data_IF_935931153733
#
_entry.id   IF_935931153733
#
_cell.length_a   1.000
_cell.length_b   1.000
_cell.length_c   1.000
_cell.angle_alpha   90.00
_cell.angle_beta   90.00
_cell.angle_gamma   90.00
#
_symmetry.space_group_name_H-M   'P 1'
#
loop_
_entity.id
_entity.type
_entity.pdbx_description
1 polymer ?
#
# COMPACT_ATOMS: atom_id res chain seq x y z
N UNK A 1 16.38 -61.96 68.35
CA UNK A 1 16.66 -60.19 67.00
C UNK A 1 14.87 -60.79 66.73
N UNK A 2 14.43 -59.30 66.44
CA UNK A 2 13.01 -59.16 65.74
C UNK A 2 13.71 -57.89 64.73
N UNK A 3 13.24 -58.65 63.62
CA UNK A 3 13.40 -58.21 61.85
C UNK A 3 12.06 -57.23 61.84
N UNK A 4 12.24 -55.73 61.95
CA UNK A 4 10.82 -55.33 61.55
C UNK A 4 11.19 -54.52 60.15
N UNK A 5 10.14 -55.01 59.39
CA UNK A 5 9.82 -54.78 57.93
C UNK A 5 9.13 -53.70 57.51
N UNK A 6 10.03 -52.35 57.54
CA UNK A 6 8.91 -51.36 57.01
C UNK A 6 8.50 -51.10 55.59
N UNK A 7 7.56 -51.55 54.93
CA UNK A 7 7.02 -51.12 54.09
C UNK A 7 6.52 -49.83 53.46
N UNK A 8 7.24 -49.31 52.86
CA UNK A 8 7.04 -48.06 52.33
C UNK A 8 5.95 -47.88 50.93
N UNK A 9 4.64 -47.37 51.70
CA UNK A 9 3.62 -47.08 50.42
C UNK A 9 3.65 -45.76 49.65
N UNK A 10 4.35 -46.29 48.37
CA UNK A 10 4.36 -45.44 47.07
C UNK A 10 3.55 -44.64 46.89
N UNK A 11 2.79 -43.36 47.56
CA UNK A 11 1.85 -42.47 46.84
C UNK A 11 1.73 -41.87 45.96
N UNK A 12 1.57 -42.68 44.66
CA UNK A 12 1.72 -41.94 43.29
C UNK A 12 0.41 -41.07 42.84
N UNK A 13 0.67 -39.77 43.76
CA UNK A 13 -0.82 -39.23 43.12
C UNK A 13 -0.75 -38.40 41.83
N UNK A 14 -1.46 -38.65 41.24
CA UNK A 14 -1.82 -38.66 39.83
C UNK A 14 -2.19 -37.36 39.62
N UNK A 15 -1.75 -36.31 39.25
CA UNK A 15 -1.59 -34.69 39.17
C UNK A 15 -2.68 -34.86 37.81
N UNK A 16 -3.54 -34.17 37.59
CA UNK A 16 -4.57 -34.15 36.47
C UNK A 16 -4.33 -32.43 36.43
N UNK A 17 -3.81 -32.09 35.41
CA UNK A 17 -3.01 -31.40 34.74
C UNK A 17 -4.60 -30.85 33.82
N UNK A 18 -4.81 -29.98 34.43
CA UNK A 18 -6.25 -29.29 33.36
C UNK A 18 -5.76 -29.17 31.77
N UNK A 19 -6.69 -29.49 31.41
CA UNK A 19 -6.13 -29.41 29.76
C UNK A 19 -6.23 -28.07 28.73
N UNK A 20 -5.44 -27.11 29.28
CA UNK A 20 -5.16 -25.63 28.36
C UNK A 20 -5.29 -25.31 26.93
N UNK A 21 -6.59 -25.75 26.86
CA UNK A 21 -6.99 -25.21 24.87
C UNK A 21 -6.85 -24.17 24.95
N UNK A 22 -6.08 -23.68 23.97
CA UNK A 22 -5.27 -22.38 23.67
C UNK A 22 -6.63 -21.67 22.91
N UNK A 23 -7.21 -20.62 23.47
CA UNK A 23 -8.45 -19.67 22.75
C UNK A 23 -7.79 -19.42 21.06
N UNK A 24 -8.85 -19.38 20.06
CA UNK A 24 -8.88 -19.05 19.20
C UNK A 24 -8.31 -17.65 19.08
N UNK A 25 -7.71 -16.98 18.03
CA UNK A 25 -7.31 -15.76 18.54
C UNK A 25 -6.76 -15.50 17.04
N UNK A 26 -6.80 -14.01 16.75
CA UNK A 26 -6.49 -13.01 15.48
C UNK A 26 -5.78 -12.14 16.13
N UNK A 27 -4.64 -11.18 15.24
CA UNK A 27 -4.25 -10.15 15.39
C UNK A 27 -4.03 -9.83 13.95
N UNK A 28 -4.45 -8.32 14.24
CA UNK A 28 -3.61 -7.41 12.98
C UNK A 28 -2.77 -6.27 13.05
N UNK A 29 -1.64 -6.13 12.43
CA UNK A 29 -0.86 -4.85 12.79
C UNK A 29 -0.42 -4.19 11.74
N UNK A 30 -0.34 -3.03 11.54
CA UNK A 30 0.40 -2.43 10.07
C UNK A 30 1.76 -2.39 10.69
N UNK A 31 2.41 -2.08 9.17
CA UNK A 31 4.27 -2.19 9.26
C UNK A 31 4.47 -0.72 10.41
N UNK A 32 3.86 0.27 10.02
CA UNK A 32 3.81 1.22 11.02
C UNK A 32 2.55 2.26 11.45
N UNK A 33 2.90 2.92 11.96
CA UNK A 33 1.37 3.80 12.53
C UNK A 33 1.14 5.04 11.85
N UNK A 34 2.27 4.94 10.62
CA UNK A 34 2.12 6.43 9.93
C UNK A 34 2.42 6.07 8.34
N UNK A 35 1.18 6.18 7.61
CA UNK A 35 1.72 6.10 5.72
C UNK A 35 1.74 7.69 5.02
N UNK A 36 2.31 7.40 4.19
CA UNK A 36 2.16 8.82 3.41
C UNK A 36 1.51 7.98 2.12
N UNK A 37 1.42 9.47 0.99
CA UNK A 37 1.02 8.83 -0.42
C UNK A 37 1.95 8.34 -1.44
N UNK A 38 1.82 7.65 -2.01
CA UNK A 38 3.11 6.81 -2.56
C UNK A 38 3.13 5.48 -1.92
N UNK A 39 3.06 5.23 -0.50
CA UNK A 39 3.24 4.04 0.01
C UNK A 39 2.01 2.85 -0.45
N UNK A 40 2.49 2.23 -0.29
CA UNK A 40 1.43 1.08 -0.01
C UNK A 40 1.45 0.78 1.30
N UNK A 41 0.09 0.18 1.97
CA UNK A 41 -0.46 -0.31 2.65
C UNK A 41 0.34 -1.48 3.25
N UNK A 42 0.61 -1.65 4.60
CA UNK A 42 1.64 -3.01 4.55
C UNK A 42 1.20 -3.45 6.30
N UNK A 43 1.27 -4.67 6.27
CA UNK A 43 0.03 -5.10 7.66
C UNK A 43 0.54 -6.99 7.68
N UNK A 44 0.46 -6.96 8.91
CA UNK A 44 0.72 -8.36 8.74
C UNK A 44 -0.38 -8.99 9.78
N UNK A 45 -0.84 -10.00 9.35
CA UNK A 45 -1.64 -11.25 10.23
C UNK A 45 -1.34 -12.31 10.98
N UNK A 46 -1.46 -12.54 12.39
CA UNK A 46 -1.12 -13.56 12.94
C UNK A 46 -2.42 -13.95 13.29
N UNK A 47 -2.62 -15.33 13.40
CA UNK A 47 -3.83 -16.50 14.25
C UNK A 47 -2.70 -17.63 14.83
N UNK A 48 -3.76 -17.73 16.31
CA UNK A 48 -3.25 -18.88 16.45
C UNK A 48 -3.30 -20.67 15.82
N UNK A 49 -4.08 -20.45 15.00
CA UNK A 49 -4.40 -21.97 14.31
C UNK A 49 -4.89 -21.56 12.68
N UNK A 50 -4.50 -22.04 12.16
CA UNK A 50 -5.04 -22.59 11.00
C UNK A 50 -6.84 -23.66 10.62
N UNK A 51 -7.40 -22.70 10.25
CA UNK A 51 -8.74 -23.29 10.19
C UNK A 51 -9.30 -23.35 8.81
N UNK A 52 -8.48 -23.33 7.66
CA UNK A 52 -8.93 -23.49 6.20
C UNK A 52 -10.06 -22.50 5.54
N UNK A 53 -10.71 -21.10 6.45
CA UNK A 53 -11.37 -20.72 6.20
C UNK A 53 -10.78 -19.61 5.55
N UNK A 54 -11.13 -18.02 5.17
CA UNK A 54 -10.87 -16.74 5.43
C UNK A 54 -10.71 -16.07 6.16
N UNK A 55 -9.97 -15.52 6.64
CA UNK A 55 -10.39 -14.16 7.28
C UNK A 55 -10.74 -12.88 6.31
N UNK A 56 -11.56 -12.35 7.14
CA UNK A 56 -12.60 -10.77 6.43
C UNK A 56 -11.55 -9.78 6.97
N UNK A 57 -11.42 -8.61 5.72
CA UNK A 57 -11.06 -7.43 6.47
C UNK A 57 -11.65 -6.12 5.85
N UNK A 58 -11.89 -5.46 6.76
CA UNK A 58 -12.50 -3.75 5.99
C UNK A 58 -11.79 -2.74 6.51
N UNK A 59 -11.25 -1.46 5.93
CA UNK A 59 -10.52 -0.96 6.01
C UNK A 59 -11.73 0.15 6.02
N UNK A 60 -11.65 0.86 6.69
CA UNK A 60 -12.49 2.53 7.75
C UNK A 60 -11.92 3.74 7.75
N UNK A 61 -12.15 4.88 6.74
CA UNK A 61 -11.18 5.66 6.68
C UNK A 61 -11.96 6.55 8.26
N UNK A 62 -11.62 7.80 8.70
CA UNK A 62 -11.99 8.37 9.72
C UNK A 62 -13.52 9.32 9.58
N UNK A 63 -14.15 8.69 8.39
CA UNK A 63 -15.54 9.11 7.92
C UNK A 63 -16.70 8.37 8.60
N UNK A 64 -15.84 6.96 9.11
CA UNK A 64 -16.83 5.73 8.82
C UNK A 64 -17.20 5.12 7.29
N UNK A 65 -16.58 5.64 6.25
CA UNK A 65 -17.03 4.55 4.81
C UNK A 65 -15.73 3.86 5.08
N UNK A 66 -16.60 3.18 4.64
CA UNK A 66 -15.72 1.48 4.47
C UNK A 66 -15.40 0.68 3.30
N UNK A 67 -13.99 -0.39 3.04
CA UNK A 67 -14.04 -0.74 1.88
C UNK A 67 -14.78 -1.91 1.56
N UNK A 68 -15.14 -2.39 0.64
CA UNK A 68 -15.62 -3.98 0.55
C UNK A 68 -14.92 -4.84 1.27
N UNK A 69 -15.44 -6.08 1.59
CA UNK A 69 -15.15 -6.73 2.22
C UNK A 69 -13.88 -7.41 1.35
N UNK A 70 -12.54 -7.32 2.00
CA UNK A 70 -11.39 -8.20 1.39
C UNK A 70 -11.46 -9.79 1.66
N UNK A 71 -11.38 -10.86 1.31
CA UNK A 71 -11.15 -12.06 1.59
C UNK A 71 -9.58 -12.85 1.59
N UNK A 72 -9.14 -13.23 2.57
CA UNK A 72 -8.11 -13.46 2.58
C UNK A 72 -7.76 -14.76 3.26
N UNK A 73 -7.32 -15.63 2.33
CA UNK A 73 -6.94 -16.50 2.53
C UNK A 73 -5.26 -16.72 3.66
N UNK A 74 -5.62 -17.98 4.84
CA UNK A 74 -5.06 -17.95 5.65
C UNK A 74 -4.09 -19.32 5.31
N UNK A 75 -3.22 -19.45 5.16
CA UNK A 75 -1.92 -20.33 4.76
C UNK A 75 -0.81 -20.37 5.76
N UNK A 76 -0.58 -19.32 6.88
CA UNK A 76 0.28 -20.03 7.71
C UNK A 76 -0.15 -18.44 8.98
N UNK A 77 0.68 -18.91 10.38
CA UNK A 77 0.07 -18.40 11.10
C UNK A 77 0.60 -17.35 11.54
N UNK A 78 1.69 -16.52 10.35
CA UNK A 78 1.57 -15.64 10.62
C UNK A 78 2.03 -14.90 8.83
N UNK A 79 1.68 -14.10 8.60
CA UNK A 79 2.31 -13.26 7.17
C UNK A 79 1.79 -12.22 6.95
N UNK A 80 2.85 -11.49 6.56
CA UNK A 80 2.61 -9.61 6.01
C UNK A 80 2.50 -9.86 4.37
N UNK A 81 1.15 -8.94 4.42
CA UNK A 81 0.44 -8.24 3.37
C UNK A 81 1.10 -7.13 2.43
N UNK A 82 0.84 -6.46 1.66
CA UNK A 82 1.19 -5.46 1.38
C UNK A 82 0.42 -5.05 -0.34
N UNK A 83 -0.15 -3.67 0.17
CA UNK A 83 -1.22 -3.93 -1.14
C UNK A 83 -1.06 -3.55 -2.38
N UNK A 84 -2.26 -3.60 -3.34
CA UNK A 84 -1.53 -4.10 -4.81
C UNK A 84 -0.88 -2.24 -5.53
N UNK A 85 -2.13 -1.79 -4.81
CA UNK A 85 -1.99 0.07 -5.06
C UNK A 85 -1.81 1.13 -4.24
N UNK A 86 -0.67 2.02 -3.95
CA UNK A 86 -0.11 2.93 -3.26
C UNK A 86 -1.59 3.92 -2.78
N UNK A 87 -1.06 4.66 -1.67
CA UNK A 87 -2.53 5.45 -1.27
C UNK A 87 -1.90 6.85 -2.47
N UNK A 88 -3.18 7.02 -2.94
CA UNK A 88 -3.02 8.00 -4.37
C UNK A 88 -4.21 9.30 -3.26
N UNK A 89 -3.94 10.52 -3.48
CA UNK A 89 -4.51 11.26 -3.02
C UNK A 89 -5.79 11.86 -3.47
N UNK A 90 -6.08 11.37 -4.92
CA UNK A 90 -7.69 11.46 -5.25
C UNK A 90 -8.44 10.70 -4.85
N UNK A 91 -8.06 9.47 -4.43
CA UNK A 91 -8.70 7.84 -3.84
C UNK A 91 -8.94 8.14 -2.40
N UNK A 92 -7.96 8.18 -1.53
CA UNK A 92 -7.86 7.90 -0.39
C UNK A 92 -7.30 9.41 0.56
N UNK A 93 -8.34 9.96 1.20
CA UNK A 93 -8.78 10.75 2.08
C UNK A 93 -7.19 10.55 3.30
N UNK A 94 -6.82 11.71 3.37
CA UNK A 94 -6.29 11.80 4.51
C UNK A 94 -7.07 11.90 6.34
N UNK A 95 -6.07 11.53 6.94
CA UNK A 95 -6.57 11.08 8.46
C UNK A 95 -6.48 9.83 8.38
N UNK A 96 -7.62 9.41 9.93
CA UNK A 96 -7.11 8.04 10.53
C UNK A 96 -7.76 7.12 9.96
N UNK A 97 -7.26 5.80 9.76
CA UNK A 97 -7.62 4.35 9.29
C UNK A 97 -7.74 3.43 9.96
N UNK A 98 -9.06 2.47 9.75
CA UNK A 98 -8.81 1.40 11.07
C UNK A 98 -9.33 0.46 10.38
N UNK A 99 -8.28 -1.07 10.60
CA UNK A 99 -8.47 -1.86 9.30
C UNK A 99 -9.09 -3.16 10.56
N UNK A 100 -10.29 -3.61 10.59
CA UNK A 100 -11.58 -4.54 11.59
C UNK A 100 -10.71 -5.75 10.51
N UNK A 101 -10.20 -6.73 11.35
CA UNK A 101 -10.50 -8.67 10.86
C UNK A 101 -11.09 -9.00 11.72
N UNK A 102 -12.15 -9.92 10.57
CA UNK A 102 -12.75 -11.26 11.72
C UNK A 102 -12.28 -12.29 10.90
N UNK A 103 -11.95 -12.93 11.74
CA UNK A 103 -11.56 -14.43 11.46
C UNK A 103 -12.38 -15.82 12.16
N UNK A 104 -12.44 -16.56 11.60
CA UNK A 104 -13.40 -17.21 12.39
C UNK A 104 -14.27 -17.40 13.23
N UNK A 105 -15.06 -16.14 13.29
CA UNK A 105 -15.56 -14.90 14.61
C UNK A 105 -15.00 -14.68 15.46
N UNK A 106 -13.73 -14.68 15.73
CA UNK A 106 -12.49 -13.60 16.12
C UNK A 106 -12.11 -12.80 15.50
N UNK A 107 -12.09 -11.43 16.35
CA UNK A 107 -11.75 -10.09 15.87
C UNK A 107 -11.23 -9.81 16.19
N UNK A 108 -10.42 -8.71 15.83
CA UNK A 108 -9.35 -7.91 15.95
C UNK A 108 -8.87 -6.23 14.80
N UNK A 109 -8.73 -5.40 15.68
CA UNK A 109 -8.91 -3.92 14.65
C UNK A 109 -6.95 -3.27 15.19
N UNK A 110 -6.82 -3.00 14.07
CA UNK A 110 -5.38 -1.85 14.25
C UNK A 110 -5.60 -0.82 13.58
N UNK A 111 -4.97 0.45 13.74
CA UNK A 111 -5.01 1.67 13.22
C UNK A 111 -3.97 2.21 12.67
N UNK A 112 -3.88 3.41 11.99
CA UNK A 112 -2.61 3.73 11.39
C UNK A 112 -3.52 5.00 11.00
N UNK A 113 -1.99 6.32 10.74
CA UNK A 113 -2.68 7.62 10.28
C UNK A 113 -2.07 7.71 8.70
N UNK A 114 -2.84 8.20 7.77
CA UNK A 114 -2.42 8.85 6.49
C UNK A 114 -2.23 9.96 6.46
N UNK A 115 -0.90 10.48 6.04
CA UNK A 115 -0.25 12.34 6.45
C UNK A 115 0.03 12.33 4.83
N UNK A 116 0.05 13.72 4.65
CA UNK A 116 0.43 14.36 3.25
C UNK A 116 1.75 15.24 4.26
N UNK A 117 3.41 14.75 3.52
CA UNK A 117 4.73 15.02 4.05
C UNK A 117 4.92 15.51 2.83
N UNK A 118 4.05 15.87 1.62
CA UNK A 118 4.57 16.70 0.83
C UNK A 118 5.22 15.04 -0.41
N UNK A 119 5.47 14.02 -0.12
CA UNK A 119 6.22 12.95 -1.13
C UNK A 119 5.81 13.29 -2.36
N UNK A 120 6.56 13.40 -3.65
CA UNK A 120 6.38 13.03 -4.47
C UNK A 120 5.46 11.99 -5.31
N UNK A 121 4.49 11.99 -5.52
CA UNK A 121 3.72 10.68 -6.23
C UNK A 121 3.65 11.21 -8.04
N UNK A 122 3.67 10.28 -8.40
CA UNK A 122 2.97 10.24 -10.17
C UNK A 122 2.43 9.21 -9.78
N UNK A 123 0.75 9.50 -10.02
CA UNK A 123 -0.17 8.42 -10.17
C UNK A 123 -0.01 7.48 -11.04
N UNK A 124 -0.68 6.45 -10.94
CA UNK A 124 -1.11 5.11 -11.36
C UNK A 124 -1.78 5.75 -13.07
N UNK A 125 -3.19 6.81 -12.65
CA UNK A 125 -3.60 7.30 -13.59
C UNK A 125 -2.40 7.87 -15.16
N UNK A 126 -1.22 8.92 -14.31
CA UNK A 126 -0.56 9.13 -14.99
C UNK A 126 0.43 8.22 -15.56
N UNK A 127 0.82 7.20 -15.00
CA UNK A 127 1.76 5.73 -15.38
C UNK A 127 0.71 5.37 -16.88
N UNK A 128 -0.35 5.43 -16.59
CA UNK A 128 -0.91 4.41 -17.68
C UNK A 128 -0.74 5.28 -19.13
N UNK A 129 -1.45 6.44 -18.33
CA UNK A 129 -1.05 7.58 -19.78
C UNK A 129 0.60 7.73 -20.48
N UNK A 130 1.48 7.81 -19.67
CA UNK A 130 2.75 7.57 -20.29
C UNK A 130 2.71 6.25 -21.06
N UNK A 131 2.56 5.25 -21.37
CA UNK A 131 2.46 4.13 -21.80
C UNK A 131 2.01 4.33 -23.10
N UNK A 132 0.89 5.06 -23.05
CA UNK A 132 -0.21 5.46 -24.59
C UNK A 132 0.88 6.47 -25.14
N UNK A 133 1.66 7.32 -24.68
CA UNK A 133 2.25 8.09 -24.84
C UNK A 133 3.75 8.10 -25.86
N UNK A 134 4.30 6.78 -24.67
CA UNK A 134 5.47 6.34 -25.57
C UNK A 134 5.33 5.50 -26.74
N UNK A 135 4.26 4.67 -26.69
CA UNK A 135 3.57 3.57 -27.54
C UNK A 135 3.25 4.65 -29.36
N UNK A 136 3.26 6.20 -29.05
CA UNK A 136 3.06 7.16 -29.75
C UNK A 136 1.38 6.90 -30.44
N UNK A 137 0.52 6.55 -29.20
CA UNK A 137 -0.55 6.89 -29.30
C UNK A 137 -1.23 7.66 -28.55
N UNK A 138 -0.52 8.38 -28.30
CA UNK A 138 -0.68 9.65 -27.51
C UNK A 138 -0.20 11.40 -28.05
N UNK A 139 -0.16 12.31 -27.96
CA UNK A 139 1.23 13.19 -28.78
C UNK A 139 1.21 13.97 -27.65
N UNK A 140 2.25 14.46 -27.30
CA UNK A 140 2.98 15.46 -27.15
C UNK A 140 2.38 16.25 -25.69
N UNK A 141 1.21 17.01 -26.39
CA UNK A 141 0.66 17.75 -26.10
C UNK A 141 -0.24 17.22 -25.07
N UNK A 142 -0.94 16.44 -25.39
CA UNK A 142 -1.96 15.74 -24.50
C UNK A 142 -1.46 14.86 -23.85
N UNK A 143 -0.33 14.67 -23.69
CA UNK A 143 0.49 13.93 -22.64
C UNK A 143 1.28 14.65 -21.59
N UNK A 144 1.24 16.31 -22.01
CA UNK A 144 1.87 16.92 -20.86
C UNK A 144 0.53 17.84 -19.87
N UNK A 145 -0.83 17.55 -21.11
CA UNK A 145 -1.84 18.38 -20.71
C UNK A 145 -2.44 17.26 -19.40
N UNK A 146 -2.07 16.28 -19.69
CA UNK A 146 -2.17 14.92 -18.18
C UNK A 146 -1.65 14.88 -17.47
N UNK A 147 -0.28 15.28 -17.52
CA UNK A 147 0.71 15.80 -16.82
C UNK A 147 0.30 16.92 -15.76
N UNK A 148 -0.21 18.24 -16.05
CA UNK A 148 -1.05 19.29 -15.48
C UNK A 148 -2.04 18.75 -15.19
N UNK A 149 -3.33 18.06 -15.48
CA UNK A 149 -4.55 17.42 -14.99
C UNK A 149 -4.32 16.18 -13.53
N UNK A 150 -2.98 15.48 -14.03
CA UNK A 150 -3.21 14.69 -12.84
C UNK A 150 -1.60 14.83 -11.92
N UNK A 151 -0.80 15.04 -12.15
CA UNK A 151 -0.18 15.21 -11.43
C UNK A 151 0.03 16.87 -10.48
N UNK A 152 0.41 16.52 -9.33
CA UNK A 152 0.46 17.11 -8.04
C UNK A 152 1.94 18.63 -9.16
N UNK A 153 1.16 19.57 -8.66
CA UNK A 153 1.31 21.08 -9.16
C UNK A 153 3.29 21.39 -8.52
N UNK A 154 3.01 20.78 -7.04
CA UNK A 154 4.38 20.72 -6.28
C UNK A 154 5.25 19.27 -6.86
N UNK A 155 4.57 18.34 -7.47
CA UNK A 155 5.75 17.86 -8.19
C UNK A 155 6.12 18.42 -9.52
N UNK A 156 5.38 18.33 -10.67
CA UNK A 156 5.32 18.86 -11.96
C UNK A 156 4.84 20.05 -12.12
N UNK A 157 5.83 21.27 -12.25
CA UNK A 157 4.54 22.25 -12.56
C UNK A 157 5.05 23.29 -14.26
N UNK A 158 3.70 22.97 -14.85
CA UNK A 158 3.65 23.23 -15.86
C UNK A 158 2.87 25.08 -16.21
N UNK A 159 3.68 25.96 -16.18
CA UNK A 159 3.34 27.31 -15.83
C UNK A 159 3.08 27.75 -17.31
N UNK A 160 3.21 27.09 -18.73
CA UNK A 160 2.23 27.51 -20.02
C UNK A 160 1.36 26.62 -20.25
N UNK A 161 0.22 27.60 -20.20
CA UNK A 161 -1.62 27.19 -20.51
C UNK A 161 -1.52 25.98 -21.75
N UNK A 162 -1.83 24.44 -21.83
CA UNK A 162 -1.87 24.22 -22.61
C UNK A 162 -3.68 24.11 -23.08
N UNK A 163 -3.83 24.54 -24.54
CA UNK A 163 -5.45 24.36 -24.58
C UNK A 163 -5.14 24.24 -26.25
N UNK A 164 -6.69 23.78 -26.89
CA UNK A 164 -6.90 23.30 -27.74
C UNK A 164 -5.88 24.11 -29.13
N UNK A 165 -5.64 25.10 -28.99
CA UNK A 165 -4.95 26.01 -29.87
C UNK A 165 -3.54 25.58 -30.15
N UNK A 166 -2.68 25.14 -28.96
CA UNK A 166 -1.29 25.29 -28.72
C UNK A 166 -0.60 23.89 -28.30
N UNK A 167 -2.00 22.58 -28.15
CA UNK A 167 -2.18 20.99 -27.60
C UNK A 167 -0.66 20.28 -29.20
N UNK A 168 -1.45 20.64 -29.97
CA UNK A 168 -0.80 20.01 -31.50
C UNK A 168 0.76 20.73 -31.51
N UNK A 169 0.72 21.49 -31.07
CA UNK A 169 2.34 22.73 -31.18
C UNK A 169 3.42 22.23 -30.37
N UNK A 170 2.80 21.64 -28.83
CA UNK A 170 3.74 20.87 -28.02
C UNK A 170 4.78 20.02 -28.85
N UNK A 171 6.29 19.67 -28.48
CA UNK A 171 6.99 19.05 -29.14
C UNK A 171 7.98 18.50 -27.84
N UNK A 172 8.05 17.14 -27.40
CA UNK A 172 8.61 16.65 -26.59
C UNK A 172 9.85 16.19 -27.46
N UNK A 173 11.45 16.09 -27.00
CA UNK A 173 12.20 15.30 -27.85
C UNK A 173 12.07 13.83 -27.70
N UNK A 174 12.43 13.08 -28.60
CA UNK A 174 11.82 11.64 -28.38
C UNK A 174 12.90 11.17 -27.47
N UNK A 175 13.84 11.69 -27.09
CA UNK A 175 14.94 10.99 -26.30
C UNK A 175 14.45 10.92 -24.59
N UNK A 176 13.43 12.33 -24.18
CA UNK A 176 12.82 12.69 -23.52
C UNK A 176 11.86 10.64 -22.74
N UNK A 177 11.71 10.29 -23.77
CA UNK A 177 10.56 9.23 -23.56
C UNK A 177 11.47 8.29 -22.72
N UNK A 178 12.95 8.14 -22.63
CA UNK A 178 13.39 7.02 -21.90
C UNK A 178 13.69 7.24 -20.29
N UNK A 179 13.32 8.76 -19.92
CA UNK A 179 13.40 9.06 -18.68
C UNK A 179 11.99 8.14 -18.05
N UNK A 180 10.73 8.54 -19.01
CA UNK A 180 9.32 8.11 -18.76
C UNK A 180 9.52 6.62 -18.80
N UNK A 181 10.28 5.67 -19.72
CA UNK A 181 10.47 4.39 -19.46
C UNK A 181 11.21 3.87 -18.06
N UNK A 182 12.04 4.60 -18.18
CA UNK A 182 12.72 4.19 -16.58
C UNK A 182 11.54 4.65 -15.41
N UNK A 183 10.91 5.80 -15.14
CA UNK A 183 9.93 5.39 -14.19
C UNK A 183 8.90 4.15 -13.84
N UNK A 184 8.34 4.12 -15.29
CA UNK A 184 7.62 2.88 -15.54
C UNK A 184 7.89 1.41 -15.76
N UNK A 185 9.60 1.14 -15.73
CA UNK A 185 10.35 -0.05 -14.97
C UNK A 185 10.52 0.01 -14.01
N UNK A 186 10.27 1.11 -13.01
CA UNK A 186 10.65 1.17 -11.89
C UNK A 186 12.45 1.75 -11.29
N UNK A 187 13.27 1.69 -12.70
CA UNK A 187 14.56 2.24 -12.65
C UNK A 187 14.95 3.44 -11.69
N UNK A 188 13.57 4.72 -12.23
CA UNK A 188 13.89 5.59 -11.05
C UNK A 188 12.61 6.05 -10.08
N UNK A 189 12.56 6.52 -9.01
CA UNK A 189 11.89 6.60 -8.22
C UNK A 189 11.01 8.23 -9.30
N UNK A 190 9.55 8.50 -8.23
CA UNK A 190 8.62 9.10 -8.53
C UNK A 190 9.40 10.83 -8.83
N UNK A 191 10.09 10.86 -7.98
CA UNK A 191 10.58 11.60 -6.98
C UNK A 191 11.88 12.47 -8.41
N UNK A 192 12.61 11.37 -8.48
CA UNK A 192 13.78 11.78 -9.71
C UNK A 192 12.83 11.97 -11.23
N UNK A 193 12.04 11.35 -11.57
CA UNK A 193 11.21 11.81 -12.48
C UNK A 193 11.17 13.02 -12.97
N UNK A 194 10.11 13.33 -11.42
CA UNK A 194 9.53 14.69 -11.01
C UNK A 194 10.49 15.77 -11.57
N UNK A 195 11.64 15.58 -10.83
CA UNK A 195 12.58 16.69 -11.11
C UNK A 195 13.34 16.66 -12.89
N UNK A 196 13.61 15.30 -12.86
CA UNK A 196 13.59 15.33 -14.39
C UNK A 196 12.98 16.31 -15.66
N UNK A 197 11.37 15.77 -15.28
CA UNK A 197 10.47 16.13 -16.42
C UNK A 197 10.57 18.27 -15.77
N UNK A 198 10.38 18.41 -14.62
CA UNK A 198 10.60 19.75 -14.02
C UNK A 198 11.81 20.30 -15.15
N UNK A 199 13.28 19.91 -14.80
CA UNK A 199 14.16 20.93 -15.38
C UNK A 199 14.22 20.67 -16.87
N UNK A 200 13.23 19.74 -17.95
CA UNK A 200 13.54 19.73 -18.78
C UNK A 200 12.53 21.02 -19.15
N UNK A 201 11.38 21.45 -18.40
CA UNK A 201 10.60 22.38 -18.85
C UNK A 201 11.40 23.65 -18.14
N UNK A 202 11.95 23.79 -17.40
CA UNK A 202 12.66 24.94 -16.67
C UNK A 202 14.03 25.24 -17.99
N UNK A 203 14.27 24.31 -18.68
CA UNK A 203 15.47 24.45 -19.46
C UNK A 203 14.86 24.87 -20.99
N UNK A 204 13.39 25.17 -21.22
CA UNK A 204 13.10 24.99 -22.59
C UNK A 204 13.14 23.85 -23.41
N UNK A 205 13.41 22.20 -23.07
CA UNK A 205 13.48 21.49 -23.56
C UNK A 205 12.29 21.25 -24.22
N UNK A 206 11.57 20.94 -23.41
CA UNK A 206 10.10 20.72 -23.69
C UNK A 206 9.56 21.89 -23.70
N UNK A 207 9.06 22.17 -25.33
CA UNK A 207 8.69 23.31 -26.07
C UNK A 207 6.98 23.48 -25.69
N UNK A 208 6.39 24.37 -25.44
CA UNK A 208 5.25 24.57 -25.12
C UNK A 208 5.04 26.43 -26.13
#
# INVERSE_FOLDING_TARGET
MKRSLIILSLFLGFLLLPNIYALQSVEIATEKPIFTYCEKLSYTIKVSEITGQPATIHIIDQTGKSSNAISIPIMNQEKSFKSPYPFESEIFPLGKYSINIEYNGTKNTTQFELVDLGNICIPLVMKKIAYSWIDNQLSDGFFLDSINKFVDKKAILIEKQINKENIMNVQIPSWVKNTTIWLLEDKISDTEYAHAIQYLLDKEIILI
#
